data_IF_161675711371
#
_entry.id   IF_161675711371
#
_cell.length_a   1.000
_cell.length_b   1.000
_cell.length_c   1.000
_cell.angle_alpha   90.00
_cell.angle_beta   90.00
_cell.angle_gamma   90.00
#
_symmetry.space_group_name_H-M   'P 1'
#
loop_
_entity.id
_entity.type
_entity.pdbx_description
1 polymer ?
#
# COMPACT_ATOMS: atom_id res chain seq x y z
N UNK A 1 2.27 62.36 -13.62
CA UNK A 1 1.30 61.71 -13.60
C UNK A 1 1.59 61.10 -14.88
N UNK A 2 1.77 59.69 -15.60
CA UNK A 2 1.61 58.73 -16.44
C UNK A 2 -0.11 58.74 -16.86
N UNK A 3 0.07 59.43 -18.14
CA UNK A 3 -1.64 59.28 -19.09
C UNK A 3 -1.95 57.91 -19.17
N UNK A 4 -2.83 57.14 -18.66
CA UNK A 4 -3.13 55.66 -19.62
C UNK A 4 -3.75 56.31 -20.52
N UNK A 5 -3.22 56.25 -21.53
CA UNK A 5 -3.54 56.18 -22.70
C UNK A 5 -4.73 55.32 -22.41
N UNK A 6 -6.13 55.16 -23.26
CA UNK A 6 -7.43 54.33 -23.75
C UNK A 6 -6.90 53.73 -25.21
N UNK A 7 -6.69 52.77 -25.29
CA UNK A 7 -6.81 52.14 -26.65
C UNK A 7 -8.07 52.53 -27.72
N UNK A 8 -8.13 53.01 -28.69
CA UNK A 8 -9.26 53.60 -29.43
C UNK A 8 -9.95 51.82 -29.91
N UNK A 9 -11.40 52.01 -29.60
CA UNK A 9 -11.55 50.42 -29.44
C UNK A 9 -12.10 51.15 -31.50
N UNK A 10 -11.90 49.67 -32.08
CA UNK A 10 -12.19 50.11 -33.66
C UNK A 10 -13.57 49.31 -33.79
N UNK A 11 -14.52 50.12 -34.36
CA UNK A 11 -15.69 50.09 -34.29
C UNK A 11 -16.81 48.92 -34.89
N UNK A 12 -17.26 48.31 -34.11
CA UNK A 12 -17.42 46.68 -34.60
C UNK A 12 -16.94 45.43 -33.77
N UNK A 13 -16.08 45.79 -32.73
CA UNK A 13 -16.16 44.89 -31.24
C UNK A 13 -16.35 44.60 -30.70
N UNK A 14 -17.20 43.59 -29.93
CA UNK A 14 -17.97 43.42 -29.02
C UNK A 14 -17.14 43.71 -27.87
N UNK A 15 -18.00 44.84 -26.66
CA UNK A 15 -17.23 44.84 -25.65
C UNK A 15 -16.64 44.04 -24.80
N UNK A 16 -15.36 44.14 -24.20
CA UNK A 16 -14.45 43.32 -23.61
C UNK A 16 -15.73 42.85 -22.26
N UNK A 17 -15.46 41.67 -21.92
CA UNK A 17 -16.52 41.18 -20.77
C UNK A 17 -15.45 41.92 -19.58
N UNK A 18 -16.13 41.43 -18.56
CA UNK A 18 -15.59 42.00 -17.58
C UNK A 18 -14.35 41.21 -16.86
N UNK A 19 -14.32 39.84 -17.16
CA UNK A 19 -13.34 38.65 -16.96
C UNK A 19 -12.64 39.15 -18.21
N UNK A 20 -12.22 39.66 -19.38
CA UNK A 20 -11.36 40.06 -20.17
C UNK A 20 -10.15 40.90 -19.40
N UNK A 21 -11.33 41.87 -19.10
CA UNK A 21 -10.69 43.05 -18.70
C UNK A 21 -9.87 42.95 -16.92
N UNK A 22 -10.66 42.34 -16.54
CA UNK A 22 -9.51 42.19 -15.60
C UNK A 22 -8.49 40.95 -15.80
N UNK A 23 -8.55 39.76 -16.50
CA UNK A 23 -7.65 39.11 -17.02
C UNK A 23 -6.04 40.09 -17.47
N UNK A 24 -6.90 40.65 -18.69
CA UNK A 24 -5.64 42.01 -19.02
C UNK A 24 -4.94 43.30 -17.85
N UNK A 25 -5.93 43.19 -17.11
CA UNK A 25 -5.18 43.85 -15.90
C UNK A 25 -4.10 42.97 -15.17
N UNK A 26 -4.44 41.56 -14.75
CA UNK A 26 -3.97 40.95 -13.99
C UNK A 26 -2.79 40.18 -14.94
N UNK A 27 -2.90 40.33 -16.49
CA UNK A 27 -1.51 40.08 -17.22
C UNK A 27 -0.46 41.24 -17.54
N UNK A 28 -1.23 42.78 -17.07
CA UNK A 28 -0.23 43.72 -17.41
C UNK A 28 0.70 43.82 -16.19
N UNK A 29 0.02 44.00 -14.96
CA UNK A 29 0.83 44.10 -13.79
C UNK A 29 1.22 42.89 -13.25
N UNK A 30 2.73 42.54 -13.09
CA UNK A 30 3.57 41.46 -12.97
C UNK A 30 3.10 41.10 -11.80
N UNK A 31 2.24 42.00 -10.94
CA UNK A 31 1.67 41.84 -9.15
C UNK A 31 1.18 40.62 -9.57
N UNK A 32 0.70 39.56 -10.09
CA UNK A 32 -0.24 38.48 -10.34
C UNK A 32 0.09 37.61 -8.56
N UNK A 33 1.51 37.04 -8.69
CA UNK A 33 1.49 37.07 -7.20
C UNK A 33 0.95 37.58 -6.25
N UNK A 34 1.12 39.06 -5.98
CA UNK A 34 0.38 39.94 -4.81
C UNK A 34 -1.17 39.71 -4.69
N UNK A 35 -1.41 40.20 -5.86
CA UNK A 35 -3.18 40.09 -6.31
C UNK A 35 -3.68 38.53 -5.50
N UNK A 36 -3.24 37.15 -5.92
CA UNK A 36 -3.75 35.87 -5.44
C UNK A 36 -3.45 36.00 -4.03
N UNK A 37 -2.31 36.43 -3.51
CA UNK A 37 -1.80 36.35 -1.94
C UNK A 37 -2.96 37.28 -1.22
N UNK A 38 -3.61 38.25 -1.44
CA UNK A 38 -3.91 39.52 -1.01
C UNK A 38 -5.59 38.82 -0.82
N UNK A 39 -6.29 37.79 -1.75
CA UNK A 39 -7.58 37.75 -1.61
C UNK A 39 -7.34 35.80 -1.45
N UNK A 40 -6.28 35.02 -0.54
CA UNK A 40 -5.94 34.55 0.20
C UNK A 40 -6.66 33.29 -0.73
N UNK A 41 -6.30 33.00 -1.98
CA UNK A 41 -6.17 32.17 -3.37
C UNK A 41 -4.32 31.65 -2.89
N UNK A 42 -4.36 30.72 -2.60
CA UNK A 42 -3.22 29.66 -2.51
C UNK A 42 -2.71 29.74 -3.92
N UNK A 43 -1.89 30.17 -4.54
CA UNK A 43 -1.46 30.18 -5.70
C UNK A 43 -0.47 28.73 -5.74
N UNK A 44 -0.23 27.59 -6.83
CA UNK A 44 0.96 26.55 -6.62
C UNK A 44 1.50 27.44 -6.65
N UNK A 45 2.64 27.30 -5.90
CA UNK A 45 3.83 27.01 -5.96
C UNK A 45 4.68 26.96 -7.41
N UNK A 46 5.08 28.34 -8.25
CA UNK A 46 5.81 27.77 -9.48
C UNK A 46 6.97 27.82 -9.55
N UNK A 47 7.26 27.88 -8.13
CA UNK A 47 9.35 27.47 -7.63
C UNK A 47 9.53 26.40 -8.11
N UNK A 48 10.53 25.98 -8.88
CA UNK A 48 10.86 24.28 -8.58
C UNK A 48 10.99 24.20 -8.01
N UNK A 49 11.04 22.93 -7.46
CA UNK A 49 11.60 22.11 -6.18
C UNK A 49 12.86 22.01 -5.92
N UNK A 50 13.30 22.65 -4.57
CA UNK A 50 14.87 22.73 -4.34
C UNK A 50 15.26 21.33 -4.26
N UNK A 51 16.90 21.70 -4.80
CA UNK A 51 17.34 19.99 -4.91
C UNK A 51 17.22 19.00 -4.15
N UNK A 52 17.15 19.90 -2.74
CA UNK A 52 16.50 18.95 -1.27
C UNK A 52 15.49 18.35 -1.85
N UNK A 53 14.24 19.10 -2.09
CA UNK A 53 12.84 18.51 -1.87
C UNK A 53 12.91 17.63 -3.51
N UNK A 54 13.53 17.89 -3.91
CA UNK A 54 13.62 16.50 -4.81
C UNK A 54 14.37 15.35 -4.72
N UNK A 55 15.45 15.19 -3.60
CA UNK A 55 16.41 14.25 -3.16
C UNK A 55 15.07 13.72 -2.45
N UNK A 56 15.05 14.38 -1.30
CA UNK A 56 13.20 13.52 -0.55
C UNK A 56 12.34 12.91 -1.27
N UNK A 57 11.65 13.74 -2.18
CA UNK A 57 10.64 12.85 -3.18
C UNK A 57 11.33 11.63 -3.71
N UNK A 58 12.59 11.41 -4.22
CA UNK A 58 13.24 10.29 -4.60
C UNK A 58 13.44 9.31 -3.89
N UNK A 59 13.73 10.00 -2.12
CA UNK A 59 13.83 8.79 -1.12
C UNK A 59 12.37 8.23 -0.83
N UNK A 60 11.66 9.07 -0.87
CA UNK A 60 9.85 8.63 -0.33
C UNK A 60 9.35 7.58 -1.55
N UNK A 61 10.14 7.36 -2.76
CA UNK A 61 9.36 6.92 -3.79
C UNK A 61 10.14 5.46 -3.85
N UNK A 62 11.19 5.62 -3.61
CA UNK A 62 12.49 4.46 -3.39
C UNK A 62 11.76 3.12 -2.09
N UNK A 63 10.77 3.99 -1.28
CA UNK A 63 11.09 3.75 0.44
C UNK A 63 9.93 2.85 0.27
N UNK A 64 8.64 3.39 -0.73
CA UNK A 64 7.60 3.03 -1.31
C UNK A 64 7.41 2.06 -2.20
N UNK A 65 8.75 1.51 -3.14
CA UNK A 65 8.67 0.55 -3.63
C UNK A 65 9.01 -0.82 -2.94
N UNK A 66 10.03 -0.45 -1.91
CA UNK A 66 10.75 -1.19 -0.84
C UNK A 66 9.76 -1.85 -0.29
N UNK A 67 8.82 -0.89 0.59
CA UNK A 67 7.83 -1.27 1.48
C UNK A 67 6.63 -2.22 0.86
N UNK A 68 6.57 -2.11 -0.94
CA UNK A 68 5.74 -2.88 -1.36
C UNK A 68 6.09 -4.40 -1.64
N UNK A 69 7.77 -4.11 -1.69
CA UNK A 69 7.91 -5.51 -2.07
C UNK A 69 8.38 -6.67 -0.90
N UNK A 70 8.51 -5.93 0.54
CA UNK A 70 8.63 -6.36 1.70
C UNK A 70 7.34 -6.86 2.07
N UNK A 71 6.42 -5.71 2.21
CA UNK A 71 4.84 -6.77 2.17
C UNK A 71 4.69 -7.83 1.48
N UNK A 72 4.64 -7.78 0.62
CA UNK A 72 4.60 -8.95 -0.28
C UNK A 72 5.33 -10.29 0.08
N UNK A 73 6.49 -10.13 0.34
CA UNK A 73 7.09 -10.98 0.90
C UNK A 73 6.79 -11.24 2.68
N UNK A 74 6.16 -10.45 2.99
CA UNK A 74 5.48 -11.07 4.44
C UNK A 74 4.15 -11.56 4.19
N UNK A 75 3.64 -11.38 3.25
CA UNK A 75 2.66 -12.02 2.91
C UNK A 75 2.11 -13.40 2.63
N UNK A 76 3.40 -13.92 1.83
CA UNK A 76 3.95 -14.80 1.06
C UNK A 76 4.44 -16.37 1.98
N UNK A 77 5.26 -15.17 3.18
CA UNK A 77 6.07 -15.45 4.14
C UNK A 77 4.93 -16.32 4.96
N UNK A 78 3.98 -15.41 5.55
CA UNK A 78 2.74 -15.58 6.53
C UNK A 78 2.15 -17.10 5.71
N UNK A 79 1.58 -16.99 4.89
CA UNK A 79 0.71 -18.21 3.96
C UNK A 79 1.62 -19.40 3.89
N UNK A 80 2.86 -19.25 3.68
CA UNK A 80 3.50 -20.90 3.91
C UNK A 80 3.51 -21.14 5.60
N UNK A 81 3.74 -19.62 6.27
CA UNK A 81 4.10 -20.45 7.81
C UNK A 81 2.39 -21.09 8.03
N UNK A 82 1.11 -20.40 8.04
CA UNK A 82 -0.25 -21.34 8.22
C UNK A 82 -0.31 -22.86 7.68
N UNK A 83 0.40 -22.62 6.31
CA UNK A 83 0.48 -24.14 5.69
C UNK A 83 1.46 -25.03 6.25
N UNK A 84 2.26 -24.75 6.99
CA UNK A 84 3.49 -25.43 7.70
C UNK A 84 2.84 -25.86 9.09
N UNK A 85 2.05 -25.11 9.56
CA UNK A 85 1.26 -25.04 10.64
C UNK A 85 0.43 -26.62 10.57
N UNK A 86 -0.42 -26.51 9.96
CA UNK A 86 -1.68 -26.85 9.22
C UNK A 86 -1.27 -28.63 9.31
N UNK A 87 0.00 -28.48 8.15
CA UNK A 87 0.89 -29.76 8.20
C UNK A 87 1.41 -30.24 9.22
N UNK A 88 1.88 -29.55 10.01
CA UNK A 88 2.81 -30.07 11.63
C UNK A 88 1.43 -30.85 12.30
N UNK A 89 0.21 -30.26 12.24
CA UNK A 89 -0.88 -30.64 12.88
C UNK A 89 -1.98 -31.73 12.77
N UNK A 90 -1.89 -31.79 11.17
CA UNK A 90 -1.81 -33.14 10.58
C UNK A 90 -1.10 -34.04 10.99
N UNK A 91 -0.17 -34.28 10.92
CA UNK A 91 1.59 -35.29 10.98
C UNK A 91 1.52 -35.43 12.47
N UNK A 92 1.30 -34.42 13.14
CA UNK A 92 0.63 -34.88 14.90
C UNK A 92 -0.24 -35.94 15.22
N UNK A 93 -1.44 -35.58 14.11
CA UNK A 93 -2.74 -36.10 14.45
C UNK A 93 -2.31 -37.66 14.27
N UNK A 94 -1.50 -38.02 13.22
CA UNK A 94 -1.47 -39.37 12.29
C UNK A 94 -0.62 -39.92 13.27
N UNK A 95 0.20 -39.45 14.01
CA UNK A 95 1.25 -39.83 14.87
C UNK A 95 0.58 -40.63 16.17
N UNK A 96 -0.08 -39.71 16.65
CA UNK A 96 -0.89 -40.39 17.89
C UNK A 96 -2.00 -41.55 17.52
N UNK A 97 -2.52 -41.53 16.37
CA UNK A 97 -3.69 -42.48 15.78
C UNK A 97 -2.30 -43.48 15.62
N UNK A 98 -1.43 -43.56 14.71
CA UNK A 98 -0.58 -44.84 14.37
C UNK A 98 -0.05 -45.51 16.02
N UNK A 99 0.40 -44.67 17.12
CA UNK A 99 0.95 -45.18 18.22
C UNK A 99 -0.41 -45.80 19.16
N UNK A 100 -1.92 -45.17 19.19
CA UNK A 100 -2.98 -46.19 19.86
C UNK A 100 -2.82 -47.31 19.17
N UNK A 101 -3.05 -47.57 17.67
CA UNK A 101 -3.07 -48.91 16.79
C UNK A 101 -2.09 -49.96 17.29
N UNK A 102 -0.60 -48.86 17.39
CA UNK A 102 0.37 -49.96 18.00
C UNK A 102 0.23 -50.40 19.43
N UNK A 103 -0.43 -49.90 20.38
CA UNK A 103 -1.22 -50.14 22.05
C UNK A 103 -1.91 -51.00 21.27
N UNK A 104 -3.04 -51.11 20.91
CA UNK A 104 -4.30 -52.04 20.84
C UNK A 104 -3.01 -53.51 20.20
N UNK A 105 -2.51 -53.00 18.93
CA UNK A 105 -1.84 -54.37 18.68
C UNK A 105 -1.18 -55.09 19.30
N UNK A 106 -0.30 -54.70 20.58
CA UNK A 106 0.65 -54.91 21.83
C UNK A 106 -0.64 -55.63 22.67
N UNK A 107 -1.97 -54.96 22.74
CA UNK A 107 -2.41 -55.89 23.61
C UNK A 107 -3.16 -57.14 22.76
N UNK A 108 -3.62 -56.90 21.89
CA UNK A 108 -4.24 -58.21 21.18
C UNK A 108 -2.74 -59.33 21.30
N UNK A 109 -1.88 -59.51 21.13
CA UNK A 109 -0.88 -59.95 20.97
C UNK A 109 -0.72 -60.50 22.58
N UNK A 110 -0.70 -59.99 23.45
CA UNK A 110 -0.34 -60.24 24.73
C UNK A 110 -1.56 -61.05 25.08
N UNK A 111 -2.65 -61.07 24.78
CA UNK A 111 -4.06 -61.93 24.85
C UNK A 111 -3.82 -62.87 24.28
N UNK A 112 -3.39 -63.08 22.84
CA UNK A 112 -3.48 -64.57 22.09
C UNK A 112 -2.32 -65.33 22.67
N UNK A 113 -1.13 -64.51 23.08
CA UNK A 113 -0.11 -65.38 24.17
C UNK A 113 -0.65 -65.87 25.05
N UNK A 114 -1.43 -65.54 25.91
CA UNK A 114 -2.04 -65.86 27.29
C UNK A 114 -3.04 -66.80 26.73
N UNK A 115 -3.70 -67.15 26.19
CA UNK A 115 -4.64 -68.00 25.58
C UNK A 115 -3.68 -69.09 25.32
N UNK A 116 -2.79 -68.82 24.23
CA UNK A 116 -1.82 -70.14 23.77
C UNK A 116 -0.90 -71.00 24.83
N UNK A 117 -0.39 -69.66 26.30
CA UNK A 117 0.43 -70.83 27.25
C UNK A 117 -1.21 -71.60 28.28
N UNK A 118 -2.18 -71.35 28.23
CA UNK A 118 -3.08 -71.65 28.80
C UNK A 118 -3.98 -73.30 28.29
N UNK A 119 -3.70 -72.94 26.87
CA UNK A 119 -4.24 -74.48 26.20
C UNK A 119 -3.18 -75.56 25.75
N UNK A 120 -2.17 -75.35 26.34
CA UNK A 120 -1.58 -76.45 25.81
C UNK A 120 -1.12 -77.64 27.25
N UNK A 121 -2.42 -78.44 27.25
CA UNK A 121 -2.47 -79.71 28.11
C UNK A 121 -1.12 -80.44 27.95
N UNK A 122 -0.82 -81.00 29.31
CA UNK A 122 0.32 -81.51 29.40
C UNK A 122 0.20 -82.83 29.10
#
# INVERSE_FOLDING_TARGET
>A
METIRAEAVADGQPPMTSAEVVSKVISLTSSTFIFFKNIGISTPSLKTPSTAEQALRQQLAIEKQGEAAIHDQVVDLKKRSEAAEEALATTHRQFEELKKQQEESNLILERILMVSIAGTPS
#
